data_IF_136572223626
#
_entry.id   IF_136572223626
#
_cell.length_a   1.000
_cell.length_b   1.000
_cell.length_c   1.000
_cell.angle_alpha   90.00
_cell.angle_beta   90.00
_cell.angle_gamma   90.00
#
_symmetry.space_group_name_H-M   'P 1'
#
loop_
_entity.id
_entity.type
_entity.pdbx_description
1 polymer ?
#
# COMPACT_ATOMS: atom_id res chain seq x y z
N UNK A 1 5.39 -4.25 7.46
CA UNK A 1 6.29 -3.61 8.98
C UNK A 1 6.00 -2.39 9.05
N UNK A 2 6.05 -1.66 10.30
CA UNK A 2 6.58 -0.15 10.70
C UNK A 2 7.75 0.11 10.52
N UNK A 3 8.17 1.22 9.54
CA UNK A 3 9.39 1.34 9.27
C UNK A 3 9.90 2.70 10.04
N UNK A 4 8.89 3.48 10.21
CA UNK A 4 9.15 4.46 11.00
C UNK A 4 7.63 4.73 12.05
N UNK A 5 7.82 6.16 12.69
CA UNK A 5 6.68 6.17 13.33
C UNK A 5 5.55 7.35 12.37
N UNK A 6 4.26 6.51 12.41
CA UNK A 6 2.92 6.59 11.30
C UNK A 6 3.29 5.85 9.88
N UNK A 7 4.85 5.45 9.74
CA UNK A 7 4.85 4.76 8.14
C UNK A 7 5.25 2.94 8.16
N UNK A 8 3.94 2.75 7.39
CA UNK A 8 4.08 1.07 6.98
C UNK A 8 4.54 0.97 6.05
N UNK A 9 5.40 -0.15 5.52
CA UNK A 9 5.63 -0.86 4.45
C UNK A 9 4.89 -1.98 4.14
N UNK A 10 4.33 -2.15 3.49
CA UNK A 10 3.91 -3.69 2.49
C UNK A 10 5.23 -3.73 1.17
N UNK A 11 5.72 -4.61 1.74
CA UNK A 11 6.23 -5.13 0.34
C UNK A 11 5.96 -5.70 -1.08
N UNK A 12 6.44 -5.14 -1.85
CA UNK A 12 5.96 -6.07 -2.96
C UNK A 12 6.35 -7.61 -3.07
N UNK A 13 5.77 -8.07 -3.94
CA UNK A 13 5.86 -9.36 -4.74
C UNK A 13 5.82 -9.47 -6.05
N UNK A 14 7.27 -10.26 -6.72
CA UNK A 14 7.28 -9.89 -8.26
C UNK A 14 7.52 -8.91 -8.29
N UNK A 15 7.16 -8.50 -9.32
CA UNK A 15 6.30 -7.34 -10.39
C UNK A 15 6.00 -6.26 -9.60
N UNK A 16 5.61 -6.49 -8.42
CA UNK A 16 4.99 -5.61 -7.39
C UNK A 16 5.96 -4.13 -7.02
N UNK A 17 5.44 -3.28 -7.23
CA UNK A 17 5.79 -1.76 -6.06
C UNK A 17 5.68 -2.27 -4.75
N UNK A 18 6.65 -1.32 -4.28
CA UNK A 18 6.42 -1.41 -2.66
C UNK A 18 5.26 -0.58 -2.79
N UNK A 19 4.57 -0.78 -1.28
CA UNK A 19 3.30 0.18 -0.68
C UNK A 19 3.52 0.74 0.62
N UNK A 20 3.37 1.93 0.55
CA UNK A 20 3.53 3.03 2.18
C UNK A 20 2.33 3.18 2.34
N UNK A 21 2.27 3.38 4.08
CA UNK A 21 0.69 3.67 3.82
C UNK A 21 1.34 4.84 4.93
N UNK A 22 0.84 6.04 5.09
CA UNK A 22 1.17 7.11 6.11
C UNK A 22 0.06 7.45 6.68
N UNK A 23 0.01 7.45 8.45
CA UNK A 23 -0.55 7.58 9.33
C UNK A 23 -2.09 6.86 9.58
N UNK A 24 -2.13 5.53 8.50
CA UNK A 24 -3.56 4.72 8.15
C UNK A 24 -4.17 5.55 7.36
N UNK A 25 -3.91 6.59 6.67
CA UNK A 25 -5.00 7.70 5.95
C UNK A 25 -4.28 7.88 4.51
N UNK A 26 -3.26 7.61 4.31
CA UNK A 26 -2.22 7.71 2.88
C UNK A 26 -1.70 6.73 2.68
N UNK A 27 -2.34 6.35 1.27
CA UNK A 27 -0.98 5.59 0.37
C UNK A 27 -0.28 6.07 -0.63
N UNK A 28 0.64 5.24 -0.63
CA UNK A 28 1.74 5.50 -1.62
C UNK A 28 1.93 4.18 -2.49
N UNK A 29 1.60 4.50 -3.88
CA UNK A 29 1.30 3.25 -5.05
C UNK A 29 0.51 2.18 -4.60
N UNK A 30 0.10 1.62 -5.61
CA UNK A 30 -0.36 0.54 -5.40
C UNK A 30 -0.61 -1.19 -5.68
N UNK A 31 0.76 -0.59 -6.52
CA UNK A 31 1.31 -2.02 -6.85
C UNK A 31 0.33 -2.56 -8.42
N UNK A 32 0.61 -3.46 -9.06
CA UNK A 32 0.04 -4.23 -9.94
C UNK A 32 -1.47 -4.39 -9.56
N UNK A 33 -1.50 -4.34 -8.27
CA UNK A 33 -3.07 -4.99 -8.02
C UNK A 33 -3.15 -6.55 -7.53
N UNK A 34 -2.23 -6.86 -8.14
CA UNK A 34 -2.57 -8.59 -8.16
C UNK A 34 -2.12 -9.30 -6.98
N UNK A 35 -1.80 -8.83 -6.17
CA UNK A 35 -1.98 -9.25 -4.71
C UNK A 35 -2.87 -8.36 -3.44
N UNK A 36 -4.11 -7.81 -4.10
CA UNK A 36 -4.98 -6.87 -3.40
C UNK A 36 -5.06 -7.67 -2.07
N UNK A 37 -5.42 -9.06 -2.27
CA UNK A 37 -5.97 -9.45 -0.91
C UNK A 37 -4.73 -9.90 0.31
N UNK A 38 -3.17 -10.45 -0.29
CA UNK A 38 -2.73 -10.58 0.74
C UNK A 38 -2.28 -8.77 1.08
N UNK A 39 -2.33 -7.87 0.28
CA UNK A 39 -1.77 -6.78 0.72
C UNK A 39 -2.98 -6.33 1.70
N UNK A 40 -4.20 -6.43 2.14
CA UNK A 40 -5.18 -6.16 2.54
C UNK A 40 -5.15 -6.98 3.74
N UNK A 41 -4.92 -8.42 3.71
CA UNK A 41 -5.24 -8.94 4.95
C UNK A 41 -3.45 -8.22 6.04
N UNK A 42 -2.73 -8.16 4.69
CA UNK A 42 -1.56 -7.68 6.13
C UNK A 42 -1.38 -6.11 6.66
N UNK A 43 -2.46 -5.56 5.39
CA UNK A 43 -2.87 -4.15 6.21
C UNK A 43 -4.05 -4.38 7.92
N UNK A 44 -4.73 -5.10 7.86
CA UNK A 44 -5.63 -5.54 8.63
C UNK A 44 -4.87 -6.25 9.77
N UNK A 45 -4.03 -6.88 9.59
CA UNK A 45 -2.75 -7.67 10.66
C UNK A 45 -1.85 -6.40 11.44
N UNK A 46 -1.57 -5.23 10.42
CA UNK A 46 -1.08 -4.00 11.31
C UNK A 46 -2.01 -2.88 11.77
N UNK A 47 -3.53 -3.43 12.03
CA UNK A 47 -4.43 -2.35 12.57
C UNK A 47 -5.04 -1.78 11.69
N UNK A 48 -4.29 -1.45 10.26
CA UNK A 48 -5.06 -0.38 9.71
C UNK A 48 -6.36 -0.68 9.01
N UNK A 49 -6.63 0.38 9.05
CA UNK A 49 -8.32 0.03 8.54
C UNK A 49 -8.49 0.73 7.49
N UNK A 50 -9.22 -0.20 6.27
CA UNK A 50 -9.28 0.31 4.94
C UNK A 50 -10.17 1.98 4.95
N UNK A 51 -11.50 1.80 5.55
CA UNK A 51 -12.58 3.12 5.34
C UNK A 51 -12.00 4.43 5.97
N UNK A 52 -10.13 4.14 6.31
CA UNK A 52 -10.00 5.46 6.88
C UNK A 52 -9.09 5.91 5.69
N UNK A 53 -8.86 5.56 4.67
CA UNK A 53 -8.35 5.61 3.27
C UNK A 53 -8.48 6.86 2.43
N UNK A 54 -8.06 8.09 2.81
CA UNK A 54 -8.22 9.60 1.95
C UNK A 54 -7.88 9.82 0.69
N UNK A 55 -6.18 9.41 0.58
CA UNK A 55 -5.61 9.91 -0.52
C UNK A 55 -4.55 8.31 -1.40
N UNK A 56 -4.20 8.45 -2.40
CA UNK A 56 -3.74 7.28 -3.12
C UNK A 56 -2.84 8.47 -3.75
N UNK A 57 -1.37 8.01 -3.39
CA UNK A 57 -0.01 9.39 -4.55
C UNK A 57 0.54 8.09 -5.16
N UNK A 58 0.50 8.29 -6.05
CA UNK A 58 1.60 7.52 -7.18
C UNK A 58 3.17 8.49 -7.56
N UNK A 59 4.08 7.50 -7.24
CA UNK A 59 4.81 7.83 -7.66
C UNK A 59 5.78 8.19 -9.75
N UNK A 60 5.03 7.40 -10.11
CA UNK A 60 4.66 7.52 -11.14
C UNK A 60 3.81 7.02 -12.00
N UNK A 61 3.87 6.92 -13.36
CA UNK A 61 2.32 5.73 -13.82
C UNK A 61 2.69 4.63 -14.40
N UNK A 62 3.56 3.55 -13.67
CA UNK A 62 3.78 2.17 -14.69
C UNK A 62 2.72 1.20 -14.13
N UNK A 63 2.58 0.76 -14.75
CA UNK A 63 1.51 -0.55 -14.41
C UNK A 63 2.06 -1.59 -12.83
N UNK A 64 3.18 -1.54 -12.59
CA UNK A 64 3.55 -1.61 -10.70
C UNK A 64 3.39 -1.58 -10.59
N UNK A 65 3.22 0.30 -9.95
CA UNK A 65 2.66 1.32 -9.05
C UNK A 65 1.28 1.54 -9.32
N UNK A 66 0.54 1.75 -10.49
CA UNK A 66 -0.70 2.00 -10.45
C UNK A 66 -1.86 1.46 -10.69
N UNK A 67 -1.46 -0.25 -11.01
CA UNK A 67 -2.36 -1.14 -11.18
C UNK A 67 -3.32 -1.44 -10.31
N UNK A 68 -3.54 -1.10 -8.76
CA UNK A 68 -3.92 -1.44 -8.15
C UNK A 68 -4.75 -0.15 -7.77
N UNK A 69 -5.14 0.99 -8.04
CA UNK A 69 -5.75 2.42 -8.05
C UNK A 69 -7.11 1.69 -7.82
#
# INVERSE_FOLDING_TARGET
>A
MQVYKGIYLLDGVGFDSNIYIIDGEVIVDTGTGAFFKETKEEMLKLGLKPKKFKLIVNTHCHFDHTGGD
#
